data_IF_376739474947
#
_entry.id   IF_376739474947
#
_cell.length_a   1.000
_cell.length_b   1.000
_cell.length_c   1.000
_cell.angle_alpha   90.00
_cell.angle_beta   90.00
_cell.angle_gamma   90.00
#
_symmetry.space_group_name_H-M   'P 1'
#
loop_
_entity.id
_entity.type
_entity.pdbx_description
1 polymer ?
#
# COMPACT_ATOMS: atom_id res chain seq x y z
N UNK A 1 2.14 39.01 -1.42
CA UNK A 1 1.04 39.51 -1.85
C UNK A 1 0.08 38.38 -2.47
N UNK A 2 -0.03 37.28 -2.06
CA UNK A 2 -1.46 36.22 -2.22
C UNK A 2 -2.31 36.09 -1.69
N UNK A 3 -3.77 36.78 -2.65
CA UNK A 3 -4.89 37.04 -2.46
C UNK A 3 -5.46 35.34 -1.50
N UNK A 4 -5.55 35.15 -0.30
CA UNK A 4 -6.11 34.19 -0.02
C UNK A 4 -7.43 33.54 0.29
N UNK A 5 -8.43 33.43 -0.88
CA UNK A 5 -9.34 33.67 -1.01
C UNK A 5 -10.80 33.62 0.53
N UNK A 6 -11.34 34.20 0.90
CA UNK A 6 -12.09 34.65 2.04
C UNK A 6 -13.07 32.89 2.29
N UNK A 7 -13.39 32.45 1.02
CA UNK A 7 -14.24 31.32 1.17
C UNK A 7 -13.07 29.83 0.58
N UNK A 8 -12.25 29.63 1.82
CA UNK A 8 -11.21 28.86 1.90
C UNK A 8 -12.47 27.69 2.14
N UNK A 9 -13.08 27.15 0.20
CA UNK A 9 -13.60 25.48 0.28
C UNK A 9 -12.27 24.65 0.25
N UNK A 10 -12.82 23.54 1.31
CA UNK A 10 -12.17 22.16 1.43
C UNK A 10 -11.38 21.74 -0.10
N UNK A 11 -12.46 22.08 -0.94
CA UNK A 11 -11.35 21.17 -2.38
C UNK A 11 -10.47 22.41 -2.64
N UNK A 12 -10.46 23.31 -2.87
CA UNK A 12 -9.61 24.45 -2.70
C UNK A 12 -8.61 24.15 -2.41
N UNK A 13 -8.18 23.75 -1.16
CA UNK A 13 -7.12 23.66 -0.14
C UNK A 13 -6.75 22.59 -0.75
N UNK A 14 -7.25 20.99 -0.84
CA UNK A 14 -7.01 20.27 -1.27
C UNK A 14 -6.28 20.22 -2.31
N UNK A 15 -6.39 20.96 -3.51
CA UNK A 15 -5.62 20.97 -4.76
C UNK A 15 -4.60 21.69 -4.44
N UNK A 16 -4.58 22.23 -3.91
CA UNK A 16 -3.10 23.29 -3.57
C UNK A 16 -1.80 21.86 -2.53
N UNK A 17 -2.95 21.39 -1.69
CA UNK A 17 -2.12 20.30 -1.21
C UNK A 17 -1.42 19.40 -2.07
N UNK A 18 -2.43 18.69 -3.16
CA UNK A 18 -2.16 17.83 -3.79
C UNK A 18 -1.19 18.27 -4.80
N UNK A 19 -1.40 19.24 -5.26
CA UNK A 19 -0.13 19.84 -6.23
C UNK A 19 1.29 19.74 -5.77
N UNK A 20 1.39 20.08 -4.47
CA UNK A 20 2.75 20.31 -3.44
C UNK A 20 3.12 19.33 -3.09
N UNK A 21 1.89 17.90 -2.97
CA UNK A 21 2.60 16.78 -2.57
C UNK A 21 2.96 16.14 -3.66
N UNK A 22 2.59 16.46 -5.31
CA UNK A 22 2.98 15.35 -5.90
C UNK A 22 4.87 15.84 -6.37
N UNK A 23 4.62 17.33 -5.75
CA UNK A 23 6.33 17.70 -5.96
C UNK A 23 6.67 17.19 -4.97
N UNK A 24 6.76 16.51 -4.08
CA UNK A 24 7.34 16.03 -2.97
C UNK A 24 7.24 14.78 -3.54
N UNK A 25 6.65 13.81 -4.22
CA UNK A 25 6.73 12.21 -4.50
C UNK A 25 8.01 12.44 -5.60
N UNK A 26 7.77 12.89 -5.91
CA UNK A 26 8.63 13.01 -7.62
C UNK A 26 10.18 13.51 -7.60
N UNK A 27 10.50 13.62 -6.11
CA UNK A 27 11.70 14.03 -5.01
C UNK A 27 12.13 15.29 -6.00
N UNK A 28 11.62 16.08 -6.25
CA UNK A 28 11.78 17.48 -6.53
C UNK A 28 12.29 18.59 -5.77
N UNK A 29 12.05 18.17 -4.53
CA UNK A 29 12.51 19.03 -3.40
C UNK A 29 11.43 20.24 -3.14
N UNK A 30 11.26 21.13 -2.15
CA UNK A 30 10.38 21.79 -1.80
C UNK A 30 10.82 23.08 -1.49
N UNK A 31 10.71 24.15 -1.78
CA UNK A 31 11.50 25.72 -0.99
C UNK A 31 10.73 25.79 0.29
N UNK A 32 12.10 26.39 1.26
CA UNK A 32 10.97 27.15 2.60
C UNK A 32 10.05 27.49 2.27
N UNK A 33 9.97 28.49 1.41
CA UNK A 33 8.75 28.98 1.14
C UNK A 33 7.85 28.84 0.40
N UNK A 34 7.87 27.52 0.10
CA UNK A 34 6.64 26.86 -0.58
C UNK A 34 6.30 26.13 0.66
N UNK A 35 7.30 25.37 1.18
CA UNK A 35 6.88 24.99 2.63
C UNK A 35 5.84 25.56 3.43
N UNK A 36 6.01 27.20 3.42
CA UNK A 36 5.73 27.97 4.78
C UNK A 36 4.45 28.31 4.32
N UNK A 37 4.05 28.63 2.98
CA UNK A 37 2.73 28.81 2.66
C UNK A 37 1.81 27.33 2.46
N UNK A 38 2.02 26.53 2.60
CA UNK A 38 1.57 25.45 2.33
C UNK A 38 0.79 24.68 3.93
N UNK A 39 2.34 25.23 4.78
CA UNK A 39 1.79 25.09 6.32
C UNK A 39 1.05 26.14 6.80
N UNK A 40 1.12 27.20 6.50
CA UNK A 40 -0.08 28.20 6.56
C UNK A 40 -1.63 28.23 6.38
N UNK A 41 -1.73 27.51 4.79
CA UNK A 41 -2.77 27.42 4.29
C UNK A 41 -3.51 26.21 5.16
N UNK A 42 -2.73 25.16 5.34
CA UNK A 42 -3.21 24.25 6.72
C UNK A 42 -3.96 24.25 7.73
N UNK A 43 -3.06 25.65 8.29
CA UNK A 43 -2.21 26.11 10.04
C UNK A 43 -4.06 26.73 9.90
N UNK A 44 -4.25 27.54 8.92
CA UNK A 44 -5.34 29.23 8.94
C UNK A 44 -6.43 27.95 8.34
N UNK A 45 -6.63 27.10 7.64
CA UNK A 45 -7.70 25.67 7.74
C UNK A 45 -8.40 25.25 9.14
N UNK A 46 -7.36 24.55 9.55
CA UNK A 46 -7.98 24.11 10.94
C UNK A 46 -8.37 24.99 12.03
N UNK A 47 -7.52 26.89 11.89
CA UNK A 47 -7.78 27.32 12.85
C UNK A 47 -9.28 28.28 12.69
N UNK A 48 -9.80 28.32 11.09
CA UNK A 48 -10.45 29.67 10.77
C UNK A 48 -12.13 29.09 10.94
N UNK A 49 -11.76 28.05 10.97
CA UNK A 49 -13.20 27.01 10.76
C UNK A 49 -13.71 26.60 12.48
N UNK A 50 -13.20 26.66 13.31
CA UNK A 50 -14.02 26.48 15.00
C UNK A 50 -15.07 27.41 14.90
N UNK A 51 -16.14 26.95 15.24
CA UNK A 51 -17.29 27.87 15.12
C UNK A 51 -17.11 29.13 16.04
N UNK A 52 -17.07 30.37 15.33
CA UNK A 52 -17.53 31.66 15.75
C UNK A 52 -18.52 31.79 16.96
N UNK A 53 -17.87 31.32 18.16
CA UNK A 53 -18.12 31.65 19.64
C UNK A 53 -18.20 33.37 19.54
N UNK A 54 -19.23 33.97 18.34
CA UNK A 54 -18.87 35.80 18.62
C UNK A 54 -19.21 36.28 19.87
N UNK A 55 -18.68 36.76 20.69
CA UNK A 55 -18.70 37.72 21.59
C UNK A 55 -19.88 38.93 21.88
N UNK A 56 -20.70 39.38 22.73
CA UNK A 56 -21.58 40.07 22.67
C UNK A 56 -22.52 40.53 22.32
N UNK A 57 -23.66 40.04 23.14
CA UNK A 57 -24.81 40.72 23.50
C UNK A 57 -24.98 40.40 24.69
N UNK A 58 -25.11 41.70 26.13
CA UNK A 58 -25.70 41.28 27.17
C UNK A 58 -26.87 41.70 27.86
N UNK A 59 -27.00 40.14 28.35
CA UNK A 59 -28.93 40.19 28.79
C UNK A 59 -28.46 39.63 29.98
N UNK A 60 -29.20 39.66 31.10
CA UNK A 60 -29.14 38.77 32.49
C UNK A 60 -30.37 38.54 32.12
N UNK A 61 -30.82 37.53 32.85
CA UNK A 61 -31.64 36.77 33.64
C UNK A 61 -31.61 34.81 33.75
N UNK A 62 -31.09 34.61 34.47
CA UNK A 62 -31.95 33.92 36.11
C UNK A 62 -32.26 31.92 35.66
N UNK A 63 -31.54 31.41 36.68
CA UNK A 63 -32.09 30.16 36.84
C UNK A 63 -31.94 29.23 35.97
N UNK A 64 -32.14 27.57 35.41
CA UNK A 64 -32.38 26.58 35.69
C UNK A 64 -31.49 25.70 35.26
N UNK A 65 -31.58 24.44 36.28
CA UNK A 65 -30.50 23.25 35.56
C UNK A 65 -31.57 22.54 34.75
N UNK A 66 -31.08 22.40 33.37
CA UNK A 66 -30.66 20.82 33.11
C UNK A 66 -29.78 20.25 32.40
N UNK A 67 -28.80 19.44 32.72
CA UNK A 67 -27.79 18.92 31.96
C UNK A 67 -28.18 17.28 31.37
N UNK A 68 -28.57 18.36 30.20
CA UNK A 68 -29.49 16.62 29.37
C UNK A 68 -28.21 16.76 28.64
N UNK A 69 -27.67 15.51 28.48
CA UNK A 69 -26.80 15.05 27.78
C UNK A 69 -27.37 14.45 26.21
N UNK A 70 -27.02 15.44 25.28
CA UNK A 70 -27.07 15.35 23.85
C UNK A 70 -26.04 14.32 23.29
N UNK A 71 -25.80 13.32 23.06
CA UNK A 71 -24.91 12.73 22.22
C UNK A 71 -24.55 12.52 20.63
N UNK A 72 -25.10 13.64 20.25
CA UNK A 72 -24.42 14.51 18.78
C UNK A 72 -23.82 15.26 18.24
N UNK A 73 -23.54 16.14 19.70
CA UNK A 73 -22.41 17.03 19.16
C UNK A 73 -21.08 17.00 18.69
N UNK A 74 -21.10 16.47 17.82
CA UNK A 74 -19.82 15.75 17.23
C UNK A 74 -19.20 17.43 16.79
N UNK A 75 -18.02 17.68 17.64
CA UNK A 75 -17.38 18.53 16.99
C UNK A 75 -17.05 18.67 15.69
N UNK A 76 -17.67 19.26 14.42
CA UNK A 76 -17.34 19.37 13.12
C UNK A 76 -15.62 20.04 13.29
N UNK A 77 -14.93 18.85 13.36
CA UNK A 77 -13.31 18.96 13.56
C UNK A 77 -13.42 18.97 11.76
N UNK A 78 -13.03 20.47 11.61
CA UNK A 78 -12.58 20.79 10.04
C UNK A 78 -11.17 20.10 9.70
N UNK A 79 -10.43 20.06 10.68
CA UNK A 79 -9.22 19.19 10.05
C UNK A 79 -8.78 17.64 10.11
N UNK A 80 -10.23 17.13 10.73
CA UNK A 80 -10.37 15.78 10.63
C UNK A 80 -11.02 15.17 9.14
N UNK A 81 -11.71 15.84 8.38
CA UNK A 81 -12.05 15.97 6.96
C UNK A 81 -10.93 16.08 6.05
N UNK A 82 -9.94 16.83 6.28
CA UNK A 82 -8.58 17.32 5.61
C UNK A 82 -7.52 16.07 6.16
N UNK A 83 -7.61 15.66 7.07
CA UNK A 83 -6.91 14.69 7.75
C UNK A 83 -7.41 12.87 6.74
N UNK A 84 -8.47 12.94 6.83
CA UNK A 84 -9.18 11.90 6.17
C UNK A 84 -8.96 11.78 4.48
N UNK A 85 -9.05 12.72 4.07
CA UNK A 85 -9.14 12.83 2.31
C UNK A 85 -7.29 12.85 2.52
N UNK A 86 -6.66 12.89 2.95
CA UNK A 86 -5.03 13.15 2.80
C UNK A 86 -4.81 11.77 3.54
N UNK A 87 -5.23 10.79 4.33
CA UNK A 87 -5.40 9.49 4.53
C UNK A 87 -5.94 8.51 3.44
N UNK A 88 -6.68 9.14 2.93
CA UNK A 88 -7.56 8.01 1.84
C UNK A 88 -6.70 7.87 0.52
N UNK A 89 -6.05 9.81 -0.18
CA UNK A 89 -5.34 9.65 -0.94
C UNK A 89 -4.04 8.93 -0.84
N UNK A 90 -3.33 9.09 0.12
CA UNK A 90 -1.90 7.96 0.99
C UNK A 90 -2.15 6.57 0.46
N UNK A 91 -3.97 5.79 0.83
CA UNK A 91 -4.43 4.41 0.88
C UNK A 91 -4.49 4.45 -0.46
N UNK A 92 -4.92 4.93 -1.37
CA UNK A 92 -4.93 4.83 -2.82
C UNK A 92 -4.00 4.90 -3.85
N UNK A 93 -3.23 6.02 -3.60
CA UNK A 93 -1.65 5.81 -4.11
C UNK A 93 -0.71 5.10 -3.52
N UNK A 94 -0.49 4.52 -2.50
CA UNK A 94 0.37 2.76 -2.13
C UNK A 94 -0.56 2.41 -3.19
N UNK A 95 -1.61 1.80 -3.14
CA UNK A 95 -2.41 0.28 -3.80
C UNK A 95 -1.94 0.92 -5.14
N UNK A 96 -2.03 1.73 -5.81
CA UNK A 96 -1.63 2.16 -7.52
C UNK A 96 -0.32 1.86 -7.58
N UNK A 97 0.87 2.23 -6.66
CA UNK A 97 1.84 1.77 -6.99
C UNK A 97 2.12 0.43 -7.34
N UNK A 98 1.50 -0.08 -6.17
CA UNK A 98 1.76 -2.01 -5.57
C UNK A 98 1.22 -2.65 -6.88
N UNK A 99 -0.05 -2.09 -7.33
CA UNK A 99 -0.55 -2.69 -8.33
C UNK A 99 0.25 -1.85 -10.23
N UNK A 100 0.99 -1.27 -9.93
CA UNK A 100 1.89 -0.86 -11.08
C UNK A 100 2.86 -1.75 -10.93
N UNK A 101 3.87 -2.00 -9.91
CA UNK A 101 4.74 -2.57 -9.61
C UNK A 101 4.64 -4.28 -9.65
N UNK A 102 3.46 -5.28 -9.47
CA UNK A 102 2.97 -6.15 -9.76
C UNK A 102 2.68 -6.33 -11.12
N UNK A 103 2.38 -5.33 -11.87
CA UNK A 103 1.98 -5.46 -13.41
C UNK A 103 3.34 -5.51 -14.04
N UNK A 104 3.73 -4.71 -14.19
CA UNK A 104 5.41 -4.79 -14.51
C UNK A 104 6.31 -5.77 -13.93
N UNK A 105 6.47 -6.18 -13.14
CA UNK A 105 6.77 -7.68 -12.22
C UNK A 105 6.55 -8.49 -13.34
N UNK A 106 4.91 -9.11 -13.68
CA UNK A 106 4.66 -10.24 -14.28
C UNK A 106 4.58 -10.18 -15.54
N UNK A 107 4.46 -8.42 -16.19
CA UNK A 107 4.71 -8.28 -17.79
C UNK A 107 5.81 -8.77 -18.28
N UNK A 108 7.66 -8.18 -17.49
CA UNK A 108 8.27 -7.90 -17.73
C UNK A 108 9.38 -8.59 -17.39
N UNK A 109 9.27 -9.79 -16.41
CA UNK A 109 10.08 -10.56 -15.79
C UNK A 109 9.78 -12.04 -15.76
N UNK A 110 8.26 -11.89 -14.83
CA UNK A 110 7.65 -13.65 -14.89
C UNK A 110 7.62 -13.87 -16.32
N UNK A 111 6.33 -13.60 -17.11
CA UNK A 111 5.88 -14.25 -18.30
C UNK A 111 6.79 -14.41 -19.67
N UNK A 112 7.83 -13.10 -19.60
CA UNK A 112 8.72 -13.87 -20.75
C UNK A 112 10.08 -15.12 -19.88
N UNK A 113 10.50 -15.25 -18.84
CA UNK A 113 11.28 -15.67 -17.87
C UNK A 113 10.98 -17.28 -17.32
N UNK A 114 9.57 -17.26 -17.48
CA UNK A 114 9.00 -18.54 -16.23
C UNK A 114 9.19 -19.74 -16.89
N UNK A 115 9.07 -19.90 -18.56
CA UNK A 115 9.47 -20.86 -18.94
C UNK A 115 10.74 -21.67 -18.93
N UNK A 116 11.83 -21.09 -18.98
CA UNK A 116 12.92 -21.35 -19.15
C UNK A 116 13.57 -21.24 -17.91
N UNK A 117 12.98 -20.38 -15.97
CA UNK A 117 13.42 -20.75 -15.68
C UNK A 117 12.83 -21.68 -14.62
N UNK A 118 11.86 -22.80 -15.09
CA UNK A 118 11.12 -23.12 -14.58
C UNK A 118 12.02 -24.59 -14.80
N UNK A 119 12.09 -24.34 -16.31
CA UNK A 119 13.02 -25.77 -17.03
C UNK A 119 14.27 -26.04 -16.53
N UNK A 120 14.84 -24.96 -16.48
CA UNK A 120 16.24 -24.65 -16.07
C UNK A 120 16.29 -25.67 -14.57
N UNK A 121 15.62 -24.76 -14.04
CA UNK A 121 15.16 -25.70 -12.27
C UNK A 121 15.12 -27.29 -12.48
N UNK A 122 14.47 -27.69 -13.33
CA UNK A 122 13.93 -29.01 -13.40
C UNK A 122 14.86 -29.74 -13.94
N UNK A 123 15.91 -29.21 -14.68
CA UNK A 123 16.71 -30.05 -15.04
C UNK A 123 17.77 -29.84 -13.91
N UNK A 124 18.11 -28.76 -13.15
CA UNK A 124 18.60 -29.13 -11.98
C UNK A 124 18.70 -30.30 -11.20
N UNK A 125 17.18 -30.18 -10.68
CA UNK A 125 16.53 -31.47 -10.11
C UNK A 125 16.72 -32.54 -10.62
N UNK A 126 16.92 -32.82 -11.83
CA UNK A 126 16.98 -33.94 -12.61
C UNK A 126 18.59 -34.54 -11.97
N UNK A 127 19.34 -33.73 -12.82
CA UNK A 127 21.30 -33.71 -11.89
C UNK A 127 21.24 -34.37 -10.39
N UNK A 128 20.78 -33.41 -9.65
CA UNK A 128 20.33 -33.94 -8.43
C UNK A 128 20.24 -35.69 -8.21
N UNK A 129 19.41 -35.74 -8.96
CA UNK A 129 18.89 -37.31 -8.88
C UNK A 129 19.85 -38.30 -9.61
N UNK A 130 20.65 -37.81 -10.48
CA UNK A 130 21.28 -38.70 -10.79
C UNK A 130 22.83 -38.31 -9.99
N UNK A 131 22.68 -37.95 -9.25
CA UNK A 131 23.80 -38.02 -8.15
C UNK A 131 24.86 -36.58 -8.13
N UNK A 132 24.28 -35.71 -8.92
CA UNK A 132 25.43 -34.57 -9.46
C UNK A 132 25.34 -33.63 -8.52
N UNK A 133 26.14 -32.85 -7.51
CA UNK A 133 26.41 -31.96 -6.59
C UNK A 133 26.14 -30.21 -7.46
N UNK A 134 24.93 -30.29 -6.97
CA UNK A 134 24.17 -28.67 -7.83
C UNK A 134 23.97 -27.58 -6.49
N UNK A 135 23.91 -26.63 -7.06
CA UNK A 135 23.47 -25.70 -6.19
C UNK A 135 21.82 -25.12 -5.70
N UNK A 136 21.64 -25.99 -5.16
CA UNK A 136 20.27 -26.04 -4.33
C UNK A 136 19.68 -24.47 -4.13
N UNK A 137 20.60 -23.61 -3.80
CA UNK A 137 19.96 -21.90 -3.57
C UNK A 137 19.02 -21.06 -4.80
N UNK A 138 19.80 -21.82 -5.52
CA UNK A 138 18.76 -21.35 -7.44
C UNK A 138 17.53 -21.81 -7.70
N UNK A 139 17.40 -23.18 -6.86
CA UNK A 139 15.66 -23.82 -7.11
C UNK A 139 15.22 -23.10 -5.88
N UNK A 140 15.79 -22.95 -4.85
CA UNK A 140 15.28 -22.54 -3.69
C UNK A 140 14.98 -21.12 -3.69
N UNK A 141 15.24 -20.26 -4.66
CA UNK A 141 15.28 -18.80 -4.82
C UNK A 141 14.01 -18.61 -5.76
N UNK A 142 14.18 -19.74 -7.33
CA UNK A 142 13.25 -19.70 -8.08
C UNK A 142 11.75 -20.13 -7.21
N UNK A 143 11.73 -20.76 -6.66
CA UNK A 143 10.33 -21.77 -6.14
C UNK A 143 9.84 -20.12 -4.95
N UNK A 144 11.03 -19.52 -4.20
CA UNK A 144 10.65 -18.19 -3.15
C UNK A 144 10.16 -17.28 -4.01
N UNK A 145 10.53 -17.02 -5.34
CA UNK A 145 10.14 -15.96 -5.90
C UNK A 145 8.48 -16.50 -6.53
N UNK A 146 8.56 -17.44 -7.20
CA UNK A 146 7.14 -17.70 -7.43
C UNK A 146 5.90 -18.03 -6.12
N UNK A 147 6.49 -18.42 -5.24
CA UNK A 147 5.24 -18.20 -4.29
C UNK A 147 5.83 -17.04 -2.92
N UNK A 148 6.30 -16.36 -3.36
CA UNK A 148 6.51 -15.14 -3.16
C UNK A 148 7.03 -15.13 -1.44
N UNK A 149 7.30 -15.63 -0.91
CA UNK A 149 7.37 -16.36 0.54
C UNK A 149 8.47 -15.34 0.99
N UNK A 150 8.86 -14.91 0.26
CA UNK A 150 10.77 -13.63 0.89
C UNK A 150 10.39 -12.28 0.40
N UNK A 151 9.92 -12.29 -0.86
CA UNK A 151 10.12 -10.80 -1.70
C UNK A 151 8.26 -10.18 -1.57
N UNK A 152 7.67 -10.94 -1.43
CA UNK A 152 5.99 -10.38 -0.42
C UNK A 152 6.32 -10.36 0.65
N UNK A 153 7.44 -10.68 1.24
CA UNK A 153 8.09 -10.89 2.94
C UNK A 153 8.39 -9.31 3.36
N UNK A 154 9.39 -9.17 2.73
CA UNK A 154 10.14 -8.20 2.95
C UNK A 154 9.30 -6.55 2.11
N UNK A 155 8.54 -6.89 1.25
CA UNK A 155 7.98 -5.81 0.57
C UNK A 155 6.97 -5.55 1.29
N UNK A 156 6.21 -6.63 1.58
CA UNK A 156 4.64 -6.75 2.63
C UNK A 156 5.43 -5.93 3.81
N UNK A 157 6.65 -6.83 4.75
CA UNK A 157 6.68 -6.15 5.73
C UNK A 157 7.55 -4.67 5.60
N UNK A 158 7.96 -4.05 5.10
CA UNK A 158 8.18 -2.50 4.52
C UNK A 158 6.99 -1.87 3.81
N UNK A 159 5.53 -2.13 3.99
CA UNK A 159 4.47 -1.91 3.05
C UNK A 159 3.76 -2.04 4.19
N UNK A 160 3.62 -2.51 5.10
CA UNK A 160 3.27 -2.77 6.56
C UNK A 160 3.49 -2.26 7.51
N UNK A 161 4.79 -2.32 7.62
CA UNK A 161 5.48 -0.84 8.16
C UNK A 161 4.75 0.36 8.27
N UNK A 162 4.85 0.74 6.96
CA UNK A 162 4.57 2.31 6.43
C UNK A 162 3.31 2.41 7.14
N UNK A 163 2.28 1.56 6.87
CA UNK A 163 0.87 1.84 6.63
C UNK A 163 0.36 1.26 8.44
N UNK A 164 1.58 0.78 9.00
CA UNK A 164 1.25 0.68 10.69
C UNK A 164 1.29 2.17 11.09
N UNK A 165 2.68 2.36 10.86
CA UNK A 165 3.39 3.90 10.93
C UNK A 165 2.26 4.91 10.59
N UNK A 166 1.47 4.91 9.92
CA UNK A 166 0.87 5.87 8.78
C UNK A 166 -0.35 5.68 10.09
N UNK A 167 -0.94 4.75 10.64
CA UNK A 167 -2.15 4.67 11.71
C UNK A 167 -3.28 3.46 10.23
N UNK A 168 -2.94 3.20 9.32
CA UNK A 168 -3.91 2.78 8.40
C UNK A 168 -4.54 1.54 9.10
N UNK A 169 -5.08 1.50 9.73
CA UNK A 169 -5.26 0.02 10.84
C UNK A 169 -6.47 -0.02 10.69
N UNK A 170 -7.09 0.28 9.70
CA UNK A 170 -8.62 0.34 9.80
C UNK A 170 -8.58 -1.64 9.72
N UNK A 171 -9.30 -2.49 10.41
CA UNK A 171 -9.22 -3.92 10.58
C UNK A 171 -9.61 -4.85 9.17
N UNK A 172 -10.60 -3.90 8.15
CA UNK A 172 -10.62 -4.82 6.78
C UNK A 172 -9.19 -4.32 6.15
N UNK A 173 -8.65 -3.17 5.75
CA UNK A 173 -8.35 -2.69 4.81
C UNK A 173 -6.77 -3.83 4.41
N UNK A 174 -5.69 -3.22 5.32
CA UNK A 174 -4.38 -4.55 5.52
C UNK A 174 -4.96 -6.13 5.19
N UNK A 175 -5.22 -7.17 5.49
CA UNK A 175 -5.74 -7.96 5.54
C UNK A 175 -6.47 -8.27 4.24
N UNK A 176 -7.01 -7.44 3.37
CA UNK A 176 -7.93 -7.59 2.69
C UNK A 176 -6.78 -7.66 1.24
N UNK A 177 -5.67 -6.23 1.52
CA UNK A 177 -4.86 -5.63 0.39
C UNK A 177 -3.28 -6.60 0.74
N UNK A 178 -3.34 -7.65 2.06
CA UNK A 178 -2.02 -8.51 1.87
C UNK A 178 -2.71 -9.69 1.19
N UNK A 179 -4.28 -10.21 1.01
CA UNK A 179 -4.54 -11.22 0.46
C UNK A 179 -4.52 -10.95 -1.33
N UNK A 180 -5.20 -9.99 -1.70
CA UNK A 180 -5.34 -9.47 -2.89
C UNK A 180 -3.29 -9.52 -3.39
N UNK A 181 -2.68 -9.44 -2.79
CA UNK A 181 -1.48 -9.42 -3.35
C UNK A 181 -0.42 -10.65 -3.10
N UNK A 182 -0.95 -11.57 -2.38
CA UNK A 182 -0.92 -12.94 -1.68
C UNK A 182 -1.08 -13.90 -3.16
N UNK A 183 -2.54 -13.69 -3.24
CA UNK A 183 -3.57 -14.64 -4.12
C UNK A 183 -2.98 -15.32 -5.45
N UNK A 184 -2.59 -14.13 -6.25
CA UNK A 184 -2.11 -14.54 -7.49
C UNK A 184 -1.00 -15.05 -7.75
N UNK A 185 0.13 -15.01 -6.61
CA UNK A 185 1.30 -15.83 -6.35
C UNK A 185 1.15 -17.16 -6.01
N UNK A 186 0.30 -18.09 -4.95
CA UNK A 186 -0.11 -18.97 -4.85
C UNK A 186 -0.29 -19.76 -6.36
N UNK A 187 -1.06 -19.18 -7.38
CA UNK A 187 -1.54 -20.04 -8.28
C UNK A 187 -0.40 -20.06 -9.39
N UNK A 188 0.63 -18.94 -9.43
CA UNK A 188 1.64 -18.67 -9.85
C UNK A 188 2.64 -19.78 -9.62
N UNK A 189 2.50 -19.90 -8.59
CA UNK A 189 3.54 -21.25 -8.15
C UNK A 189 2.72 -22.53 -9.03
N UNK A 190 1.84 -22.94 -8.28
CA UNK A 190 1.01 -23.49 -8.77
C UNK A 190 1.16 -24.06 -10.08
N UNK A 191 0.61 -23.17 -11.16
CA UNK A 191 0.66 -23.34 -12.68
C UNK A 191 1.89 -23.29 -13.53
N UNK A 192 3.08 -23.06 -12.96
CA UNK A 192 4.26 -22.61 -13.67
C UNK A 192 5.62 -23.54 -12.66
N UNK A 193 4.88 -24.00 -11.71
CA UNK A 193 6.18 -24.70 -10.85
C UNK A 193 5.92 -26.11 -10.68
N UNK A 194 4.84 -26.23 -9.75
CA UNK A 194 4.21 -27.44 -9.25
C UNK A 194 3.85 -28.32 -10.10
N UNK A 195 2.81 -28.29 -10.88
CA UNK A 195 2.23 -29.01 -12.11
C UNK A 195 3.16 -29.67 -12.88
N UNK A 196 4.67 -28.39 -13.26
CA UNK A 196 5.47 -28.95 -14.30
C UNK A 196 6.74 -30.16 -13.58
N UNK A 197 6.73 -29.40 -12.07
CA UNK A 197 7.31 -30.18 -11.33
C UNK A 197 7.05 -31.93 -10.68
N UNK A 198 5.53 -31.94 -10.48
CA UNK A 198 4.99 -32.96 -10.41
C UNK A 198 5.36 -34.49 -11.67
N UNK A 199 4.38 -33.74 -12.78
CA UNK A 199 4.42 -34.80 -14.21
C UNK A 199 6.43 -34.82 -15.04
N UNK A 200 7.48 -34.00 -14.20
CA UNK A 200 8.26 -34.36 -14.85
C UNK A 200 9.22 -35.36 -13.51
N UNK A 201 8.29 -34.99 -12.66
CA UNK A 201 8.64 -36.29 -11.38
C UNK A 201 8.20 -37.84 -11.48
N UNK A 202 6.63 -37.49 -12.04
CA UNK A 202 6.33 -39.13 -12.19
C UNK A 202 7.25 -39.58 -13.30
N UNK A 203 7.23 -38.87 -14.45
CA UNK A 203 8.08 -39.29 -15.86
C UNK A 203 9.33 -40.32 -15.58
N UNK A 204 10.07 -39.39 -14.54
CA UNK A 204 11.32 -39.84 -13.95
C UNK A 204 11.05 -41.19 -13.37
N UNK A 205 10.68 -41.26 -12.08
CA UNK A 205 10.27 -42.28 -11.24
C UNK A 205 9.44 -43.90 -12.39
N UNK A 206 8.47 -43.51 -13.55
CA UNK A 206 8.06 -44.55 -14.49
C UNK A 206 9.35 -45.17 -15.17
N UNK A 207 10.25 -44.03 -15.81
CA UNK A 207 11.27 -44.66 -16.40
C UNK A 207 12.39 -45.44 -15.55
N UNK A 208 12.42 -44.87 -14.67
CA UNK A 208 13.59 -45.83 -13.33
C UNK A 208 13.04 -46.78 -12.91
N UNK A 209 11.40 -47.12 -12.79
CA UNK A 209 10.87 -48.08 -12.63
C UNK A 209 10.94 -49.00 -13.72
N UNK A 210 10.50 -48.66 -14.83
CA UNK A 210 11.41 -49.67 -15.85
C UNK A 210 12.38 -49.94 -16.56
N UNK A 211 13.15 -49.21 -15.84
CA UNK A 211 14.86 -49.73 -16.31
C UNK A 211 15.25 -50.88 -14.81
N UNK A 212 14.70 -51.37 -13.84
CA UNK A 212 15.00 -51.91 -13.20
C UNK A 212 13.80 -53.57 -13.11
#
# INVERSE_FOLDING_TARGET
MSWIDPNLNLNGIWTTILENLEHIYRAQGMSPTSYMELYTVVYEYCTNSQPQSGGSQITRRSTQNNRQNNPHDKKNVVGEELYNKLKNYLKNYLKEIVEMAMEIWKLVFFQPLQSQVTSACLQLINAERQNEIINTRFIRAVVQSYSNDQYSFFFLKFIWKILVELDFNEDSFLPRFIHQMTSPTLEIYKDYFEVPFLQYTEQFYRQEAANF
#
